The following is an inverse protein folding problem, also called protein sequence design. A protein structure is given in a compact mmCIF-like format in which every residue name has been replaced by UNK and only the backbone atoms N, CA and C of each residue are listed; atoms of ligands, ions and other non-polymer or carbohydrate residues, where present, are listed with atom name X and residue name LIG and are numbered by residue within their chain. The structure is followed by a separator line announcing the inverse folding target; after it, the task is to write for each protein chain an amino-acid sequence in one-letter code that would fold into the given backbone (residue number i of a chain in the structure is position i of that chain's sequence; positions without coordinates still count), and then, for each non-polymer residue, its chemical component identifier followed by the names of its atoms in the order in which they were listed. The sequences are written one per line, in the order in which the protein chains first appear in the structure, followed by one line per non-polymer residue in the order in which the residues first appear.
data_IF_390624963947
#
_entry.id   IF_390624963947
#
_cell.length_a   1.000
_cell.length_b   1.000
_cell.length_c   1.000
_cell.angle_alpha   90.00
_cell.angle_beta   90.00
_cell.angle_gamma   90.00
#
_symmetry.space_group_name_H-M   'P 1'
#
loop_
_entity.id
_entity.type
_entity.pdbx_description
1 polymer ?
#
# COMPACT_ATOMS: atom_id res chain seq x y z
N UNK A 1 0.71 -22.05 7.27
CA UNK A 1 1.83 -21.49 6.55
C UNK A 1 1.85 -20.12 5.90
N UNK A 2 2.70 -18.83 6.74
CA UNK A 2 2.33 -18.05 6.46
C UNK A 2 2.73 -17.77 4.81
N UNK A 3 1.70 -16.79 3.81
CA UNK A 3 2.39 -16.38 2.73
C UNK A 3 3.51 -15.86 3.07
N UNK A 4 3.82 -15.75 1.77
CA UNK A 4 4.88 -14.66 1.09
C UNK A 4 4.98 -14.18 0.54
N UNK A 5 4.78 -12.24 1.29
CA UNK A 5 4.97 -11.35 0.67
C UNK A 5 6.18 -10.43 0.02
N UNK A 6 7.30 -11.48 -0.29
CA UNK A 6 8.76 -10.62 -0.56
C UNK A 6 8.27 -9.80 -1.39
N UNK A 7 7.55 -9.52 -2.33
CA UNK A 7 7.49 -8.41 -3.80
C UNK A 7 6.97 -7.24 -3.21
N UNK A 8 5.99 -7.27 -2.38
CA UNK A 8 5.23 -6.28 -1.80
C UNK A 8 5.95 -5.46 -0.45
N UNK A 9 6.88 -6.39 0.42
CA UNK A 9 7.75 -5.92 1.34
C UNK A 9 9.05 -5.08 0.62
N UNK A 10 9.28 -5.16 -0.68
CA UNK A 10 10.29 -4.46 -1.59
C UNK A 10 9.76 -3.04 -1.90
N UNK A 11 8.29 -3.34 -2.56
CA UNK A 11 7.77 -2.58 -2.60
C UNK A 11 7.76 -1.02 -1.53
N UNK A 12 7.32 -1.90 -0.18
CA UNK A 12 7.39 -1.15 0.58
C UNK A 12 8.45 -0.29 1.08
N UNK A 13 9.19 -1.12 1.55
CA UNK A 13 10.87 -0.71 1.61
C UNK A 13 11.29 1.11 0.73
N UNK A 14 11.00 0.36 -0.78
CA UNK A 14 11.34 1.59 -1.75
C UNK A 14 10.13 2.67 -1.56
N UNK A 15 9.40 2.38 -1.42
CA UNK A 15 8.49 3.31 -1.22
C UNK A 15 8.90 4.18 0.28
N UNK A 16 8.62 3.77 1.20
CA UNK A 16 9.21 4.30 1.96
C UNK A 16 10.23 4.87 2.58
N UNK A 17 11.50 4.57 1.69
CA UNK A 17 12.80 5.16 1.35
C UNK A 17 12.44 6.65 0.51
N UNK A 18 11.66 6.34 -0.50
CA UNK A 18 11.82 7.65 -0.95
C UNK A 18 10.68 8.89 -0.83
N UNK A 19 9.61 8.28 0.12
CA UNK A 19 8.87 9.16 0.98
C UNK A 19 9.94 10.40 2.19
N UNK A 20 10.83 9.30 2.85
CA UNK A 20 11.63 10.12 3.86
C UNK A 20 12.61 10.79 3.00
N UNK A 21 13.45 10.77 1.65
CA UNK A 21 14.22 11.16 1.20
C UNK A 21 13.70 12.11 0.05
N UNK A 22 12.85 12.17 -0.19
CA UNK A 22 12.71 12.83 -1.11
C UNK A 22 11.70 13.89 -1.02
N UNK A 23 10.21 13.49 0.29
CA UNK A 23 9.29 14.48 0.91
C UNK A 23 9.59 14.75 2.46
N UNK A 24 10.88 14.34 2.92
CA UNK A 24 11.38 15.08 4.46
C UNK A 24 10.27 14.16 5.16
N UNK A 25 9.90 13.62 4.67
CA UNK A 25 8.65 12.66 5.48
C UNK A 25 9.76 11.68 7.08
N UNK A 26 9.08 11.90 8.03
CA UNK A 26 9.97 11.45 8.97
C UNK A 26 10.52 9.82 9.29
N UNK A 27 11.90 10.18 9.65
CA UNK A 27 12.47 8.31 9.61
C UNK A 27 12.02 7.29 9.98
N UNK A 28 10.90 7.58 11.13
CA UNK A 28 10.34 6.80 11.47
C UNK A 28 9.83 5.39 10.37
N UNK A 29 8.97 6.17 9.55
CA UNK A 29 8.80 5.38 8.42
C UNK A 29 9.35 4.14 7.64
N UNK A 30 10.76 4.19 7.83
CA UNK A 30 11.50 3.39 7.49
C UNK A 30 11.23 2.16 8.55
N UNK A 31 10.48 2.11 10.01
CA UNK A 31 10.24 1.11 10.21
C UNK A 31 8.77 0.32 10.06
N UNK A 32 8.04 0.77 9.09
CA UNK A 32 6.91 0.62 8.60
C UNK A 32 7.24 -1.08 8.03
N UNK A 33 6.06 -1.87 8.28
CA UNK A 33 6.68 -3.10 7.64
C UNK A 33 5.00 -3.97 7.03
N UNK A 34 5.41 -4.50 6.43
CA UNK A 34 3.92 -5.23 5.73
C UNK A 34 3.89 -6.98 6.96
N UNK A 35 2.66 -7.10 7.24
CA UNK A 35 2.40 -8.29 8.16
C UNK A 35 1.61 -9.61 7.38
N UNK A 36 1.41 -10.39 6.76
CA UNK A 36 0.35 -11.65 6.39
C UNK A 36 -0.60 -11.79 7.36
N UNK A 37 -1.66 -11.62 7.47
CA UNK A 37 -2.67 -11.73 8.07
C UNK A 37 -3.49 -12.70 7.62
N UNK A 38 -4.09 -13.75 8.58
CA UNK A 38 -5.11 -14.69 7.86
C UNK A 38 -6.26 -13.86 7.88
N UNK A 39 -6.25 -12.69 9.03
CA UNK A 39 -7.81 -12.54 9.61
C UNK A 39 -8.40 -11.08 7.37
N UNK A 40 -6.98 -10.86 7.68
CA UNK A 40 -7.57 -10.49 6.11
C UNK A 40 -7.70 -10.90 4.50
N UNK A 41 -6.87 -12.21 4.52
CA UNK A 41 -7.63 -13.37 3.60
C UNK A 41 -9.02 -13.45 3.75
N UNK A 42 -9.63 -13.62 4.49
CA UNK A 42 -11.26 -14.00 4.96
C UNK A 42 -11.74 -12.84 4.37
N UNK A 43 -11.37 -11.55 5.12
CA UNK A 43 -11.95 -10.18 4.51
C UNK A 43 -12.10 -9.89 2.87
N UNK A 44 -10.68 -10.07 2.54
CA UNK A 44 -10.61 -10.42 0.89
C UNK A 44 -11.37 -11.27 0.36
N UNK A 45 -11.95 -12.27 1.21
CA UNK A 45 -12.80 -13.78 0.58
C UNK A 45 -14.24 -12.69 0.57
N UNK A 46 -14.72 -11.82 1.18
CA UNK A 46 -15.94 -11.61 1.59
C UNK A 46 -16.07 -9.71 0.59
N UNK A 47 -14.98 -8.99 0.77
CA UNK A 47 -14.93 -8.14 0.38
C UNK A 47 -13.53 -7.62 -0.58
N UNK A 48 -13.80 -7.99 -2.32
CA UNK A 48 -12.56 -8.06 -2.65
C UNK A 48 -11.85 -6.48 -2.76
N UNK A 49 -11.99 -5.94 -2.11
CA UNK A 49 -11.29 -4.53 -1.53
C UNK A 49 -10.11 -4.61 -0.33
N UNK A 50 -10.76 -5.55 0.39
CA UNK A 50 -10.22 -6.37 1.99
C UNK A 50 -9.18 -6.46 1.66
N UNK A 51 -8.12 -5.30 1.24
CA UNK A 51 -6.62 -5.99 1.55
C UNK A 51 -5.76 -5.84 2.52
N UNK A 52 -5.80 -4.62 2.89
CA UNK A 52 -5.30 -4.15 4.18
C UNK A 52 -5.94 -2.88 5.00
N UNK A 53 -5.18 -3.33 6.19
CA UNK A 53 -5.07 -2.18 7.44
C UNK A 53 -4.13 -2.35 8.05
N UNK A 54 -4.14 -0.84 8.92
CA UNK A 54 -3.34 -0.17 10.08
C UNK A 54 -4.36 -0.27 11.03
N UNK A 55 -3.45 -0.99 12.51
CA UNK A 55 -4.29 -0.85 13.62
C UNK A 55 -3.67 0.43 14.29
N UNK A 56 -4.53 1.05 15.28
CA UNK A 56 -3.99 2.47 15.60
C UNK A 56 -2.73 2.13 16.63
N UNK A 57 -1.99 3.26 16.51
CA UNK A 57 -0.69 3.52 17.11
C UNK A 57 0.12 2.02 16.55
N UNK A 58 0.26 1.33 15.48
CA UNK A 58 0.82 0.84 15.31
C UNK A 58 1.61 0.87 13.90
N UNK A 59 3.30 0.39 13.42
CA UNK A 59 3.99 0.75 12.07
C UNK A 59 4.00 -0.35 11.70
N UNK A 60 2.68 -0.96 11.77
CA UNK A 60 2.28 -2.72 10.89
C UNK A 60 1.19 -1.94 9.88
N UNK A 61 1.36 -2.59 8.16
CA UNK A 61 0.29 -2.61 7.44
C UNK A 61 -0.15 -4.50 7.32
N UNK A 62 -1.38 -4.73 8.04
CA UNK A 62 -1.52 -5.77 8.03
C UNK A 62 -2.14 -6.10 6.92
N UNK A 63 -1.65 -7.32 5.96
CA UNK A 63 -2.84 -7.42 4.60
C UNK A 63 -2.64 -9.09 4.20
N UNK A 64 -3.78 -9.17 3.33
CA UNK A 64 -3.75 -10.54 2.63
C UNK A 64 -2.90 -10.47 1.59
N UNK A 65 -2.67 -12.18 1.77
CA UNK A 65 -1.72 -13.03 0.63
C UNK A 65 -1.47 -12.57 -0.62
N UNK A 66 -3.03 -12.41 -1.14
CA UNK A 66 -3.69 -11.48 -2.12
C UNK A 66 -3.03 -10.36 -3.29
N UNK A 67 -2.09 -9.42 -2.06
CA UNK A 67 -1.89 -8.26 -2.42
C UNK A 67 -0.60 -8.70 -3.21
N UNK A 68 0.21 -9.57 -3.16
CA UNK A 68 1.42 -10.18 -3.90
C UNK A 68 1.17 -10.37 -5.44
N UNK A 69 -0.11 -10.68 -5.31
CA UNK A 69 -0.86 -10.95 -7.10
C UNK A 69 -0.97 -9.39 -7.84
N UNK A 70 -1.36 -8.65 -7.05
CA UNK A 70 -1.93 -7.52 -7.61
C UNK A 70 -0.94 -6.65 -8.31
N UNK A 71 -1.21 -6.04 -9.54
CA UNK A 71 -0.30 -5.11 -10.22
C UNK A 71 0.31 -3.99 -9.18
N UNK A 72 1.45 -4.30 -9.70
CA UNK A 72 2.73 -3.15 -8.70
C UNK A 72 1.77 -1.79 -8.53
N UNK A 73 1.18 -0.57 -9.64
CA UNK A 73 0.58 0.33 -9.29
C UNK A 73 -0.60 0.79 -8.41
N UNK A 74 -1.02 -0.74 -7.97
CA UNK A 74 -2.44 -1.27 -7.65
C UNK A 74 -1.48 -1.10 -5.93
N UNK A 75 -0.62 -2.06 -5.90
CA UNK A 75 0.17 -2.26 -4.36
C UNK A 75 0.87 -1.48 -4.35
N UNK A 76 1.32 -0.53 -4.66
CA UNK A 76 1.95 0.75 -4.15
C UNK A 76 0.92 1.78 -3.73
N UNK A 77 -0.55 1.86 -4.66
CA UNK A 77 -1.10 3.14 -4.26
C UNK A 77 -2.45 2.65 -2.81
N UNK A 78 -2.12 1.14 -2.84
CA UNK A 78 -2.80 1.01 -1.21
C UNK A 78 -1.58 0.94 0.03
N UNK A 79 -0.46 0.46 -0.34
CA UNK A 79 0.36 0.88 0.73
C UNK A 79 0.92 1.95 0.96
N UNK A 80 0.58 3.03 -0.27
CA UNK A 80 0.84 4.83 0.15
C UNK A 80 -0.53 5.27 1.17
N UNK A 81 -1.81 4.57 0.86
CA UNK A 81 -2.58 4.84 1.69
C UNK A 81 -2.50 4.67 3.01
N UNK A 82 -2.27 3.31 2.99
CA UNK A 82 -1.78 2.70 4.77
C UNK A 82 -0.83 3.39 5.41
N UNK A 83 0.27 3.96 4.43
CA UNK A 83 0.78 4.49 4.99
C UNK A 83 0.31 6.05 5.55
N UNK A 84 -0.46 6.45 5.07
CA UNK A 84 -1.04 8.10 5.20
C UNK A 84 -1.99 7.88 6.49
N UNK A 85 -2.90 6.39 6.58
CA UNK A 85 -3.76 6.02 8.09
C UNK A 85 -2.10 6.19 9.00
N UNK A 86 -1.03 5.78 8.85
CA UNK A 86 0.03 5.96 9.89
C UNK A 86 0.55 7.14 10.62
N UNK A 87 0.70 8.12 9.08
CA UNK A 87 1.87 9.22 9.17
C UNK A 87 1.16 10.57 9.73
N UNK A 88 -0.02 10.03 9.26
CA UNK A 88 -1.30 11.55 9.40
C UNK A 88 -1.88 11.87 11.09
N UNK A 89 -2.13 10.49 12.02
CA UNK A 89 -2.12 10.92 12.79
C UNK A 89 -1.34 11.37 14.00
N UNK A 90 -0.12 10.71 13.93
CA UNK A 90 0.87 10.44 14.59
C UNK A 90 1.43 12.25 14.74
N UNK A 91 1.26 13.21 13.06
CA UNK A 91 1.46 15.08 13.63
C UNK A 91 1.23 15.80 14.56
N UNK A 92 -0.04 15.26 15.42
CA UNK A 92 -0.94 15.70 16.55
C UNK A 92 -0.76 17.12 16.31
N UNK A 93 -2.56 17.43 15.45
CA UNK A 93 -2.43 19.33 15.51
C UNK A 93 -3.61 19.48 14.30
N UNK A 94 -4.32 19.84 13.75
CA UNK A 94 -5.19 20.19 12.31
C UNK A 94 -4.57 19.20 11.26
N UNK A 95 -3.14 18.76 11.52
CA UNK A 95 -2.41 18.26 10.14
C UNK A 95 -3.09 16.98 10.31
N UNK A 96 -3.28 16.45 11.09
CA UNK A 96 -4.05 15.06 11.57
C UNK A 96 -5.30 14.97 11.15
N UNK A 97 -6.37 16.24 11.22
CA UNK A 97 -7.86 16.36 10.62
C UNK A 97 -7.34 15.74 9.14
N UNK A 98 -6.75 16.02 8.34
CA UNK A 98 -6.80 15.91 6.80
C UNK A 98 -6.95 14.43 6.17
N UNK A 99 -7.89 14.51 5.44
CA UNK A 99 -8.16 12.98 4.59
C UNK A 99 -6.65 12.45 4.04
N UNK A 100 -7.10 11.31 4.24
CA UNK A 100 -5.73 10.16 3.61
C UNK A 100 -5.59 10.52 2.15
N UNK A 101 -6.60 10.70 1.19
CA UNK A 101 -6.45 11.02 -0.33
C UNK A 101 -5.75 12.31 -0.61
N UNK A 102 -6.65 13.51 0.55
CA UNK A 102 -5.84 14.74 -0.13
C UNK A 102 -4.55 15.24 0.66
N UNK A 103 -4.16 14.13 1.32
CA UNK A 103 -2.85 14.33 2.18
C UNK A 103 -2.08 13.72 0.61
N UNK A 104 -2.06 12.76 0.02
CA UNK A 104 -1.53 11.66 -0.98
C UNK A 104 -1.52 12.90 -2.10
N UNK A 105 -2.41 13.58 -2.55
CA UNK A 105 -2.28 14.31 -3.93
C UNK A 105 -1.81 15.39 -3.73
N UNK A 106 -1.22 16.13 -2.48
CA UNK A 106 -1.01 17.26 -1.92
C UNK A 106 0.90 16.97 -1.52
N UNK A 107 0.71 16.10 -0.92
CA UNK A 107 2.13 15.53 -0.52
C UNK A 107 3.44 14.71 -1.52
N UNK A 108 2.64 14.07 -2.47
CA UNK A 108 3.47 13.25 -3.30
C UNK A 108 2.55 13.44 -4.95
N UNK A 109 2.42 14.22 -5.47
CA UNK A 109 1.65 14.78 -6.18
C UNK A 109 1.89 13.84 -7.80
N UNK A 110 3.52 13.60 -7.79
CA UNK A 110 3.89 12.66 -8.58
C UNK A 110 3.50 11.42 -8.67
N UNK A 111 3.07 10.96 -7.66
CA UNK A 111 2.39 9.61 -7.49
C UNK A 111 1.01 9.41 -8.91
N UNK A 112 0.77 10.46 -9.24
CA UNK A 112 -0.78 10.57 -10.14
C UNK A 112 -1.38 10.10 -9.56
N UNK A 113 -1.87 9.88 -7.77
CA UNK A 113 -2.72 8.99 -7.02
C UNK A 113 -3.97 8.97 -7.94
N UNK A 114 -4.87 7.89 -8.07
CA UNK A 114 -6.21 7.45 -8.69
C UNK A 114 -6.84 6.53 -8.08
N UNK A 115 -7.91 6.53 -8.31
CA UNK A 115 -9.09 5.20 -8.34
C UNK A 115 -8.95 4.53 -9.49
N UNK A 116 -8.69 3.27 -9.76
CA UNK A 116 -9.28 2.57 -11.03
C UNK A 116 -10.36 2.10 -10.68
N UNK A 117 -10.97 1.55 -11.93
CA UNK A 117 -12.45 1.41 -12.06
C UNK A 117 -12.60 -0.18 -12.02
N UNK A 118 -11.59 -1.45 -12.24
CA UNK A 118 -11.35 -2.30 -11.90
C UNK A 118 -9.73 -2.89 -12.20
N UNK A 119 -9.57 -3.91 -11.29
CA UNK A 119 -8.11 -4.62 -10.95
C UNK A 119 -9.22 -5.94 -11.10
N UNK A 120 -7.97 -6.66 -11.75
CA UNK A 120 -8.02 -8.59 -11.29
C UNK A 120 -7.02 -9.31 -11.25
N UNK A 121 -7.39 -10.14 -10.04
CA UNK A 121 -5.96 -10.33 -9.25
C UNK A 121 -6.42 -11.92 -9.43
N UNK A 122 -5.62 -12.97 -8.39
CA UNK A 122 -5.48 -14.21 -8.25
C UNK A 122 -6.06 -14.80 -6.63
N UNK A 123 -7.00 -14.89 -6.47
CA UNK A 123 -7.49 -15.36 -5.26
C UNK A 123 -6.86 -16.05 -4.18
N UNK A 124 -6.31 -17.30 -4.71
CA UNK A 124 -5.52 -18.04 -4.22
C UNK A 124 -4.27 -18.90 -4.96
N UNK A 125 -3.29 -19.11 -3.97
CA UNK A 125 -2.78 -20.15 -4.69
C UNK A 125 -2.99 -21.67 -4.90
N UNK A 126 -3.25 -22.12 -5.45
CA UNK A 126 -3.90 -22.94 -5.64
C UNK A 126 -3.52 -23.58 -7.16
N UNK A 127 -3.54 -24.24 -7.92
CA UNK A 127 -3.89 -25.35 -9.23
C UNK A 127 -5.05 -24.55 -10.23
N UNK A 128 -6.09 -24.06 -9.44
CA UNK A 128 -7.40 -23.27 -10.19
C UNK A 128 -7.62 -22.32 -9.68
N UNK A 129 -6.82 -20.33 -8.88
CA UNK A 129 -6.81 -19.79 -8.42
C UNK A 129 -8.21 -19.18 -9.21
N UNK A 130 -9.18 -19.21 -8.82
CA UNK A 130 -10.18 -17.81 -9.48
C UNK A 130 -9.86 -16.89 -9.64
N UNK A 131 -10.07 -16.03 -10.78
CA UNK A 131 -9.73 -14.49 -11.13
C UNK A 131 -10.74 -14.25 -10.24
N UNK A 132 -10.69 -12.79 -9.31
CA UNK A 132 -11.80 -11.89 -8.91
C UNK A 132 -11.49 -10.46 -9.44
N UNK A 133 -12.34 -9.75 -10.03
CA UNK A 133 -12.37 -8.83 -9.92
C UNK A 133 -12.78 -7.28 -8.56
N UNK A 134 -11.71 -6.72 -8.28
CA UNK A 134 -11.72 -5.62 -7.57
C UNK A 134 -12.13 -4.06 -8.14
N UNK A 135 -13.14 -3.53 -7.88
CA UNK A 135 -13.36 -2.31 -8.25
C UNK A 135 -12.92 -0.58 -7.47
N UNK A 136 -12.97 0.06 -7.64
CA UNK A 136 -12.26 1.11 -6.96
C UNK A 136 -11.37 0.83 -6.32
N UNK A 137 -10.11 0.41 -6.68
CA UNK A 137 -8.74 0.23 -6.10
C UNK A 137 -7.85 1.27 -6.04
N UNK A 138 -7.64 1.71 -4.92
CA UNK A 138 -6.51 3.47 -4.74
C UNK A 138 -5.30 2.38 -5.94
N UNK A 139 -4.45 3.65 -6.88
CA UNK A 139 -3.51 3.41 -7.49
C UNK A 139 -2.58 4.20 -7.99
N UNK A 140 -1.85 4.54 -8.41
CA UNK A 140 -0.62 5.11 -8.62
C UNK A 140 -0.03 5.00 -10.38
N UNK A 141 0.34 5.81 -10.78
CA UNK A 141 1.17 5.88 -12.39
C UNK A 141 2.24 4.61 -12.41
N UNK A 142 2.28 3.90 -13.41
CA UNK A 142 3.68 2.96 -13.66
C UNK A 142 4.95 3.86 -13.25
N UNK A 143 5.05 5.19 -13.87
CA UNK A 143 5.80 6.32 -13.79
C UNK A 143 6.00 6.07 -12.63
N UNK A 144 5.49 6.74 -10.96
CA UNK A 144 6.26 6.87 -10.26
C UNK A 144 6.71 5.43 -9.62
N UNK A 145 5.49 3.89 -9.45
CA UNK A 145 6.11 3.04 -9.80
C UNK A 145 8.03 2.57 -10.11
N UNK A 146 7.70 2.81 -10.84
CA UNK A 146 9.52 3.08 -11.79
C UNK A 146 10.43 3.79 -10.94
N UNK A 147 9.97 4.73 -10.64
CA UNK A 147 10.80 5.88 -9.70
C UNK A 147 11.45 5.30 -8.25
N UNK A 148 10.15 5.07 -7.72
CA UNK A 148 10.30 4.56 -6.17
C UNK A 148 11.13 3.33 -6.15
N UNK A 149 11.09 2.15 -7.45
CA UNK A 149 12.40 1.35 -7.67
C UNK A 149 13.59 1.47 -8.14
N UNK A 150 13.95 2.44 -8.66
CA UNK A 150 15.15 3.17 -9.13
C UNK A 150 15.74 3.94 -8.18
N UNK A 151 14.90 4.22 -6.95
CA UNK A 151 15.75 5.15 -6.14
C UNK A 151 16.97 4.51 -5.19
N UNK A 152 17.43 5.68 -5.10
CA UNK A 152 18.99 4.74 -4.54
C UNK A 152 19.52 3.78 -5.13
N UNK A 153 20.15 3.54 -6.31
CA UNK A 153 21.02 3.00 -7.43
C UNK A 153 21.93 4.16 -7.73
N UNK A 154 22.25 5.37 -6.85
CA UNK A 154 23.40 5.96 -7.42
C UNK A 154 24.80 5.91 -6.77
#
# INVERSE_FOLDING_TARGET
MSANLTHVEVLLEKLAQYLVEEHDLRKSLLKVRVIHCSGEDKRNDTDPRGFCHVQSDEWNIYCAAQLEFMPDPVTVGLLLHEIGHIYIPALKGPESEVDVDAWILETVPESDYYYIPDATYLRHLGKSGNLVRAKNLQSVSMRFVRRIMEHGRA
#
